data_IF_906710301926
#
_entry.id   IF_906710301926
#
_cell.length_a   1.000
_cell.length_b   1.000
_cell.length_c   1.000
_cell.angle_alpha   90.00
_cell.angle_beta   90.00
_cell.angle_gamma   90.00
#
_symmetry.space_group_name_H-M   'P 1'
#
loop_
_entity.id
_entity.type
_entity.pdbx_description
1 polymer ?
#
# COMPACT_ATOMS: atom_id res chain seq x y z
N UNK A 1 4.07 -3.88 -28.84
CA UNK A 1 3.24 -2.50 -27.55
C UNK A 1 2.79 -3.58 -26.96
N UNK A 2 4.05 -3.50 -25.32
CA UNK A 2 3.76 -4.41 -24.37
C UNK A 2 2.75 -3.32 -24.00
N UNK A 3 1.33 -3.54 -23.33
CA UNK A 3 0.83 -3.16 -21.79
C UNK A 3 1.24 -3.87 -20.63
N UNK A 4 2.46 -3.57 -20.51
CA UNK A 4 2.39 -3.72 -19.23
C UNK A 4 1.93 -2.98 -18.11
N UNK A 5 0.71 -3.66 -17.46
CA UNK A 5 0.87 -3.11 -15.72
C UNK A 5 1.48 -3.61 -15.30
N UNK A 6 2.23 -2.57 -14.92
CA UNK A 6 3.87 -2.85 -14.42
C UNK A 6 3.78 -2.70 -12.65
N UNK A 7 3.86 -4.13 -12.62
CA UNK A 7 4.23 -3.70 -10.39
C UNK A 7 4.66 -2.20 -10.65
N UNK A 8 4.42 -1.93 -9.32
CA UNK A 8 5.14 -0.63 -8.89
C UNK A 8 6.95 -0.73 -8.41
N UNK A 9 7.39 0.21 -8.89
CA UNK A 9 8.68 -0.14 -8.69
C UNK A 9 9.16 0.26 -7.39
N UNK A 10 8.85 0.76 -6.59
CA UNK A 10 8.27 0.81 -4.69
C UNK A 10 7.14 0.83 -4.23
N UNK A 11 6.89 0.42 -2.91
CA UNK A 11 6.04 0.23 -1.65
C UNK A 11 5.11 1.28 -2.32
N UNK A 12 3.61 1.11 -2.76
CA UNK A 12 2.22 1.87 -2.98
C UNK A 12 1.38 1.90 -1.76
N UNK A 13 1.12 2.82 -1.04
CA UNK A 13 -0.01 2.42 -0.29
C UNK A 13 -0.85 3.60 0.09
N UNK A 14 -1.80 2.79 -0.12
CA UNK A 14 -3.35 3.89 -0.49
C UNK A 14 -3.87 4.23 1.04
N UNK A 15 -4.09 5.63 1.62
CA UNK A 15 -4.35 5.60 2.37
C UNK A 15 -5.37 7.26 2.45
N UNK A 16 -6.06 7.54 4.15
CA UNK A 16 -6.18 8.82 4.43
C UNK A 16 -5.97 9.18 5.91
N UNK A 17 -5.99 10.32 6.36
CA UNK A 17 -5.17 10.86 7.09
C UNK A 17 -6.28 10.57 8.76
N UNK A 18 -7.42 10.42 8.36
CA UNK A 18 -7.92 10.25 9.30
C UNK A 18 -8.32 8.88 9.76
N UNK A 19 -7.71 8.08 8.96
CA UNK A 19 -7.59 6.51 8.99
C UNK A 19 -6.63 6.25 9.94
N UNK A 20 -7.02 5.06 11.35
CA UNK A 20 -6.24 5.05 11.95
C UNK A 20 -5.30 3.78 11.64
N UNK A 21 -5.85 2.89 10.72
CA UNK A 21 -4.68 1.82 10.88
C UNK A 21 -3.84 2.43 9.43
N UNK A 22 -4.35 3.29 8.75
CA UNK A 22 -3.37 3.89 7.90
C UNK A 22 -2.44 4.19 7.72
N UNK A 23 -3.03 4.96 9.64
CA UNK A 23 -1.34 6.03 10.48
C UNK A 23 -0.46 5.09 10.80
N UNK A 24 -0.82 4.21 11.42
CA UNK A 24 0.05 2.76 11.95
C UNK A 24 0.25 2.03 11.08
N UNK A 25 -0.31 1.53 9.55
CA UNK A 25 1.15 0.89 8.43
C UNK A 25 1.92 1.68 7.72
N UNK A 26 1.33 3.06 8.01
CA UNK A 26 2.49 4.23 7.68
C UNK A 26 3.81 4.30 8.48
N UNK A 27 2.77 4.58 9.19
CA UNK A 27 4.72 4.53 10.63
C UNK A 27 5.53 3.40 10.87
N UNK A 28 4.72 1.91 10.22
CA UNK A 28 5.99 1.24 10.37
C UNK A 28 6.37 1.09 8.99
N UNK A 29 6.13 1.82 8.02
CA UNK A 29 7.00 1.64 6.87
C UNK A 29 8.31 2.81 7.12
N UNK A 30 7.84 3.28 7.90
CA UNK A 30 8.48 4.44 7.62
C UNK A 30 9.41 4.43 9.20
N UNK A 31 9.00 3.48 10.14
CA UNK A 31 10.24 2.89 11.00
C UNK A 31 11.25 2.20 10.47
N UNK A 32 11.09 1.24 9.62
CA UNK A 32 11.75 0.25 8.35
C UNK A 32 12.49 1.16 7.44
N UNK A 33 11.97 2.27 7.09
CA UNK A 33 12.94 3.49 6.40
C UNK A 33 12.94 2.55 4.82
N UNK A 34 11.40 2.12 4.40
CA UNK A 34 10.70 1.60 3.43
C UNK A 34 10.64 2.74 2.57
N UNK A 35 11.26 2.56 1.05
CA UNK A 35 10.98 3.69 -0.21
C UNK A 35 9.14 2.86 -0.21
N UNK A 36 8.59 4.18 0.25
CA UNK A 36 7.18 3.79 -0.34
C UNK A 36 6.65 5.03 -0.54
N UNK A 37 5.19 5.10 -1.99
CA UNK A 37 4.76 6.46 -2.25
C UNK A 37 3.42 6.01 -1.43
N UNK A 38 2.49 7.46 -0.65
CA UNK A 38 1.63 7.22 -0.13
C UNK A 38 0.54 8.04 -1.07
N UNK A 39 -0.29 7.40 -1.14
CA UNK A 39 -1.18 8.13 -2.11
C UNK A 39 -2.66 8.36 -0.89
N UNK A 40 -3.34 9.74 -1.29
CA UNK A 40 -4.62 10.17 -0.40
C UNK A 40 -5.15 9.98 -1.06
N UNK A 41 -6.40 8.67 -0.55
CA UNK A 41 -7.68 8.49 -1.50
C UNK A 41 -8.49 9.90 -1.10
N UNK A 42 -8.56 10.45 -0.13
CA UNK A 42 -9.45 11.77 0.19
C UNK A 42 -9.30 12.92 -0.79
N UNK A 43 -7.73 13.28 -1.41
CA UNK A 43 -7.06 14.40 -2.34
C UNK A 43 -8.04 14.01 -4.02
N UNK A 44 -7.31 12.25 -3.89
CA UNK A 44 -7.95 12.23 -5.15
C UNK A 44 -9.00 10.98 -5.39
N UNK A 45 -9.90 11.18 -6.26
CA UNK A 45 -10.72 10.50 -6.59
C UNK A 45 -10.49 9.24 -7.14
N UNK A 46 -9.68 8.93 -8.17
CA UNK A 46 -9.21 8.42 -9.20
C UNK A 46 -8.42 7.07 -7.78
N UNK A 47 -8.01 7.56 -7.18
CA UNK A 47 -6.95 6.41 -5.96
C UNK A 47 -7.88 5.39 -5.17
N UNK A 48 -9.09 6.52 -4.68
CA UNK A 48 -10.28 5.66 -4.19
C UNK A 48 -10.54 4.62 -5.37
N UNK A 49 -10.68 4.27 -6.55
CA UNK A 49 -11.48 3.75 -7.74
C UNK A 49 -9.75 2.86 -7.83
N UNK A 50 -8.46 3.36 -7.55
CA UNK A 50 -7.95 2.51 -8.06
C UNK A 50 -7.09 1.01 -7.00
N UNK A 51 -7.85 2.16 -5.85
CA UNK A 51 -7.30 0.87 -4.47
C UNK A 51 -8.74 0.05 -4.25
N UNK A 52 -10.15 0.16 -4.71
CA UNK A 52 -10.96 -0.10 -4.81
C UNK A 52 -11.03 -1.60 -5.37
N UNK A 53 -10.33 -0.82 -6.97
CA UNK A 53 -10.06 -2.30 -8.04
C UNK A 53 -8.73 -3.12 -7.67
N UNK A 54 -7.65 -2.87 -6.93
CA UNK A 54 -6.73 -3.74 -6.69
C UNK A 54 -7.22 -4.94 -5.55
N UNK A 55 -8.03 -4.04 -4.47
CA UNK A 55 -8.28 -4.75 -3.47
C UNK A 55 -9.33 -5.81 -3.60
N UNK A 56 -10.42 -4.98 -4.40
CA UNK A 56 -11.98 -5.54 -4.45
C UNK A 56 -13.41 -5.24 -3.41
N UNK A 57 -12.29 -3.82 -2.91
CA UNK A 57 -13.27 -3.36 -1.29
C UNK A 57 -12.54 -1.75 -1.37
N UNK A 58 -13.70 -0.97 -0.25
CA UNK A 58 -13.28 0.24 -0.48
C UNK A 58 -12.24 0.24 1.12
N UNK A 59 -11.74 -1.07 1.73
CA UNK A 59 -10.98 -0.58 3.17
C UNK A 59 -9.67 -0.29 2.67
N UNK A 60 -9.54 1.08 3.59
CA UNK A 60 -7.67 1.29 3.32
C UNK A 60 -7.46 1.08 5.17
N UNK A 61 -6.12 0.83 4.76
CA UNK A 61 -5.14 0.91 4.25
C UNK A 61 -4.97 -0.17 2.87
N UNK A 62 -4.56 -0.05 1.46
CA UNK A 62 -4.51 -0.93 0.91
C UNK A 62 -2.90 -0.55 0.50
N UNK A 63 -1.95 -1.61 0.72
CA UNK A 63 -0.71 -1.81 0.53
C UNK A 63 -0.10 -2.18 -0.27
N UNK A 64 0.52 -2.44 -1.42
CA UNK A 64 0.56 -2.71 -2.85
C UNK A 64 2.13 -2.98 -2.62
N UNK A 65 3.32 -3.92 -3.30
CA UNK A 65 4.31 -4.21 -3.07
C UNK A 65 4.68 -4.67 -4.42
N UNK A 66 6.35 -3.83 -4.56
CA UNK A 66 7.03 -4.04 -6.06
C UNK A 66 6.50 -5.78 -6.70
N UNK A 67 6.12 -6.78 -6.03
CA UNK A 67 6.28 -8.24 -6.53
C UNK A 67 4.96 -8.04 -7.26
N UNK A 68 4.21 -6.89 -6.93
CA UNK A 68 2.37 -6.68 -7.31
C UNK A 68 1.30 -7.23 -6.27
N UNK A 69 1.87 -8.16 -4.99
CA UNK A 69 1.24 -8.53 -3.71
C UNK A 69 0.48 -7.53 -3.58
N UNK A 70 -0.99 -6.85 -2.60
CA UNK A 70 -1.48 -6.22 -2.01
C UNK A 70 -1.88 -6.86 -0.68
N UNK A 71 -2.06 -5.90 0.04
CA UNK A 71 -2.79 -6.18 1.37
C UNK A 71 -3.98 -5.12 1.66
N UNK A 72 -4.79 -5.32 2.49
CA UNK A 72 -5.64 -4.30 2.90
C UNK A 72 -5.79 -4.95 4.48
N UNK A 73 -5.96 -3.27 5.43
CA UNK A 73 -5.80 -3.27 6.46
C UNK A 73 -4.93 -4.32 7.14
N UNK A 74 -4.04 -4.61 7.12
CA UNK A 74 -2.67 -5.30 7.30
C UNK A 74 -2.61 -4.77 8.91
N UNK A 75 -2.02 -5.60 9.90
CA UNK A 75 -1.47 -5.79 11.22
C UNK A 75 0.18 -5.38 10.85
N UNK A 76 0.78 -4.92 11.17
CA UNK A 76 1.91 -4.60 11.72
C UNK A 76 2.99 -6.04 11.49
N UNK A 77 2.52 -6.56 12.33
CA UNK A 77 3.27 -8.28 11.76
C UNK A 77 3.43 -9.07 10.71
N UNK A 78 2.15 -8.40 10.11
CA UNK A 78 1.49 -9.04 8.85
C UNK A 78 2.55 -8.23 7.61
N UNK A 79 2.22 -7.25 7.58
CA UNK A 79 3.38 -6.25 6.79
C UNK A 79 4.81 -6.29 7.40
N UNK A 80 5.30 -6.27 8.18
CA UNK A 80 6.78 -6.43 8.50
C UNK A 80 7.02 -8.17 7.48
N UNK A 81 6.30 -9.09 8.05
CA UNK A 81 6.60 -10.11 7.14
C UNK A 81 6.58 -10.77 6.11
N UNK A 82 5.52 -9.46 5.19
CA UNK A 82 5.62 -9.73 4.01
C UNK A 82 6.25 -8.80 3.70
N UNK A 83 7.10 -7.62 3.97
CA UNK A 83 8.32 -6.71 3.28
C UNK A 83 9.86 -7.61 3.77
N UNK A 84 9.69 -8.19 4.61
CA UNK A 84 10.89 -9.04 4.59
C UNK A 84 10.73 -10.27 3.71
N UNK A 85 9.65 -11.31 3.64
CA UNK A 85 9.70 -11.71 2.31
C UNK A 85 9.96 -11.71 1.13
N UNK A 86 9.10 -10.14 0.88
CA UNK A 86 9.52 -9.68 -0.52
C UNK A 86 11.00 -9.25 -0.88
N UNK A 87 11.82 -9.18 0.39
CA UNK A 87 13.13 -8.43 0.27
C UNK A 87 13.37 -6.97 0.00
N UNK A 88 11.74 -6.42 0.46
CA UNK A 88 11.87 -4.70 0.54
C UNK A 88 12.68 -4.54 1.65
N UNK A 89 13.04 -5.06 2.68
CA UNK A 89 13.64 -4.47 4.09
C UNK A 89 14.65 -5.88 4.46
#
# INVERSE_FOLDING_TARGET
MSDATTAPDRVTMFGADWCRDCRRSKALLDTLGVDYEYVDVEQDLSAADRAEAISGRKNIPVVVLPNGKHFVEPSDAELRAELEASGVV
#
